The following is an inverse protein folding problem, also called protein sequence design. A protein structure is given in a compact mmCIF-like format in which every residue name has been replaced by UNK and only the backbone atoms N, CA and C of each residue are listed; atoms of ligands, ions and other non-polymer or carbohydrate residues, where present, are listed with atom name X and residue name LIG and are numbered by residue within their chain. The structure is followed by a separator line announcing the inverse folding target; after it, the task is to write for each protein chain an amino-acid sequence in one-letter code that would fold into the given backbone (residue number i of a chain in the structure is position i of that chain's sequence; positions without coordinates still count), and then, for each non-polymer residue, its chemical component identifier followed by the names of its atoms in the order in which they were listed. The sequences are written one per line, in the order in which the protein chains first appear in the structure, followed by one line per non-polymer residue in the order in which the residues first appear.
data_IF_079158480611
#
_entry.id   IF_079158480611
#
_cell.length_a   1.000
_cell.length_b   1.000
_cell.length_c   1.000
_cell.angle_alpha   90.00
_cell.angle_beta   90.00
_cell.angle_gamma   90.00
#
_symmetry.space_group_name_H-M   'P 1'
#
loop_
_entity.id
_entity.type
_entity.pdbx_description
1 polymer ?
#
# COMPACT_ATOMS: atom_id res chain seq x y z
N UNK A 1 55.61 -8.54 24.98
CA UNK A 1 54.90 -9.31 24.60
C UNK A 1 53.52 -8.58 25.14
N UNK A 2 52.53 -8.06 24.64
CA UNK A 2 51.48 -7.93 24.23
C UNK A 2 50.82 -7.50 23.12
N UNK A 3 50.24 -8.47 22.33
CA UNK A 3 49.65 -8.25 20.87
C UNK A 3 48.62 -7.66 20.75
N UNK A 4 48.81 -6.27 19.73
CA UNK A 4 47.41 -5.78 19.76
C UNK A 4 46.63 -5.94 18.61
N UNK A 5 45.21 -6.82 19.21
CA UNK A 5 44.34 -7.13 18.13
C UNK A 5 43.83 -5.82 17.63
N UNK A 6 44.00 -5.45 16.35
CA UNK A 6 42.92 -4.87 15.24
C UNK A 6 42.19 -3.73 15.44
N UNK A 7 42.33 -2.78 14.99
CA UNK A 7 41.84 -2.00 14.08
C UNK A 7 41.28 -2.27 13.10
N UNK A 8 39.89 -3.16 13.03
CA UNK A 8 39.31 -3.57 11.32
C UNK A 8 38.42 -2.37 10.84
N UNK A 9 38.13 -2.58 9.81
CA UNK A 9 36.76 -2.05 9.49
C UNK A 9 35.61 -2.32 9.90
N UNK A 10 35.76 -3.99 10.34
CA UNK A 10 34.38 -4.36 10.56
C UNK A 10 33.56 -4.29 11.61
N UNK A 11 34.44 -3.57 12.85
CA UNK A 11 34.36 -3.19 14.42
C UNK A 11 33.48 -2.00 14.01
N UNK A 12 33.99 -0.77 13.60
CA UNK A 12 32.85 0.38 13.26
C UNK A 12 31.83 -0.15 12.07
N UNK A 13 31.65 -0.92 11.67
CA UNK A 13 30.27 -1.39 10.73
C UNK A 13 29.42 -2.15 11.67
N UNK A 14 29.55 -3.01 12.90
CA UNK A 14 29.00 -3.36 13.55
C UNK A 14 28.73 -2.35 14.57
N UNK A 15 29.28 -1.32 15.45
CA UNK A 15 29.11 -0.14 16.10
C UNK A 15 27.83 0.74 15.45
N UNK A 16 27.88 1.00 14.09
CA UNK A 16 27.50 1.61 13.35
C UNK A 16 25.64 1.17 12.88
N UNK A 17 25.58 -0.34 13.17
CA UNK A 17 24.24 -0.76 13.14
C UNK A 17 23.81 -0.82 14.55
N UNK A 18 24.62 -0.48 15.69
CA UNK A 18 23.79 -0.33 17.08
C UNK A 18 23.55 0.60 17.35
N UNK A 19 24.16 1.73 16.96
CA UNK A 19 23.99 3.49 17.39
C UNK A 19 22.73 3.68 16.40
N UNK A 20 22.25 3.04 15.43
CA UNK A 20 21.23 3.50 14.81
C UNK A 20 19.84 2.49 15.43
N UNK A 21 20.31 1.54 16.58
CA UNK A 21 18.94 0.93 16.68
C UNK A 21 18.70 1.37 18.32
N UNK A 22 19.73 2.06 18.50
CA UNK A 22 19.23 2.64 20.15
C UNK A 22 18.87 4.14 19.72
N UNK A 23 18.56 4.40 18.72
CA UNK A 23 17.57 5.82 18.91
C UNK A 23 15.98 5.63 18.92
N UNK A 24 15.91 6.46 20.28
CA UNK A 24 14.81 6.14 20.97
C UNK A 24 13.41 5.50 20.73
N UNK A 25 13.06 4.65 21.21
CA UNK A 25 11.77 3.65 21.00
C UNK A 25 10.65 4.78 21.19
N UNK A 26 10.39 5.62 21.58
CA UNK A 26 9.42 7.01 21.70
C UNK A 26 8.95 7.69 20.12
N UNK A 27 10.36 7.96 19.26
CA UNK A 27 10.29 8.14 18.19
C UNK A 27 9.67 7.51 17.11
N UNK A 28 10.14 6.49 17.15
CA UNK A 28 10.04 5.17 16.20
C UNK A 28 8.41 4.97 16.15
N UNK A 29 7.92 4.73 17.37
CA UNK A 29 6.66 4.76 17.68
C UNK A 29 5.51 5.71 17.30
N UNK A 30 5.89 6.95 17.27
CA UNK A 30 5.01 8.14 17.27
C UNK A 30 5.44 7.85 15.40
N UNK A 31 6.47 7.91 14.57
CA UNK A 31 6.07 7.85 13.12
C UNK A 31 5.66 6.52 12.84
N UNK A 32 5.58 5.83 13.45
CA UNK A 32 4.84 4.49 12.84
C UNK A 32 3.70 5.16 12.59
N UNK A 33 3.13 5.36 13.66
CA UNK A 33 0.91 6.07 13.98
C UNK A 33 0.80 6.98 12.72
N UNK A 34 1.80 7.42 12.90
CA UNK A 34 1.86 9.25 11.85
C UNK A 34 1.80 8.28 10.27
N UNK A 35 2.32 7.46 10.14
CA UNK A 35 3.02 6.60 8.59
C UNK A 35 1.39 6.27 8.04
N UNK A 36 1.14 5.32 9.46
CA UNK A 36 0.15 3.64 9.07
C UNK A 36 -1.51 5.09 8.99
N UNK A 37 -1.73 6.24 9.46
CA UNK A 37 -2.81 7.37 9.29
C UNK A 37 -2.67 7.88 8.22
N UNK A 38 -1.63 8.18 7.54
CA UNK A 38 -1.30 8.56 5.90
C UNK A 38 -1.58 7.64 5.02
N UNK A 39 -0.93 6.30 5.46
CA UNK A 39 -1.22 5.12 4.87
C UNK A 39 -2.63 4.54 4.48
N UNK A 40 -3.14 4.87 5.33
CA UNK A 40 -4.48 4.39 5.60
C UNK A 40 -5.39 5.70 4.71
N UNK A 41 -5.46 6.54 4.58
CA UNK A 41 -6.11 7.71 4.16
C UNK A 41 -5.85 7.89 2.69
N UNK A 42 -4.40 7.64 2.83
CA UNK A 42 -4.66 7.47 0.89
C UNK A 42 -4.92 6.45 0.32
N UNK A 43 -4.89 5.18 0.99
CA UNK A 43 -5.43 4.00 0.25
C UNK A 43 -6.75 4.18 0.34
N UNK A 44 -7.90 4.83 1.35
CA UNK A 44 -9.01 5.20 0.77
C UNK A 44 -8.99 6.02 0.05
N UNK A 45 -8.28 7.45 -0.11
CA UNK A 45 -8.55 8.56 -1.27
C UNK A 45 -8.39 7.67 -2.49
N UNK A 46 -7.42 7.13 -2.50
CA UNK A 46 -7.22 6.59 -3.91
C UNK A 46 -8.20 4.98 -4.36
N UNK A 47 -8.83 4.17 -3.99
CA UNK A 47 -10.06 3.56 -3.91
C UNK A 47 -11.02 4.21 -4.23
N UNK A 48 -11.70 5.67 -4.04
CA UNK A 48 -12.51 6.04 -4.16
C UNK A 48 -12.32 7.15 -5.40
N UNK A 49 -10.80 7.92 -5.54
CA UNK A 49 -11.15 8.72 -7.16
C UNK A 49 -10.76 7.47 -8.16
N UNK A 50 -10.23 6.09 -7.88
CA UNK A 50 -10.18 5.51 -9.10
C UNK A 50 -11.43 4.50 -9.17
N UNK A 51 -12.57 4.88 -8.38
CA UNK A 51 -13.51 4.15 -8.64
C UNK A 51 -14.30 4.21 -9.89
N UNK A 52 -14.03 5.39 -10.55
CA UNK A 52 -14.60 5.76 -12.12
C UNK A 52 -13.90 4.52 -13.26
N UNK A 53 -12.37 4.36 -12.35
CA UNK A 53 -12.06 3.23 -13.74
C UNK A 53 -12.34 2.31 -13.47
N UNK A 54 -13.22 1.29 -14.55
CA UNK A 54 -14.01 0.27 -14.98
C UNK A 54 -13.27 -0.85 -14.13
N UNK A 55 -11.90 -1.25 -14.50
CA UNK A 55 -11.00 -1.60 -13.90
C UNK A 55 -11.15 -2.27 -12.13
N UNK A 56 -10.80 -1.32 -11.38
CA UNK A 56 -11.10 -0.69 -10.30
C UNK A 56 -12.28 -1.04 -9.69
N UNK A 57 -13.57 -0.71 -10.16
CA UNK A 57 -14.79 -1.12 -9.46
C UNK A 57 -15.16 -2.07 -9.45
N UNK A 58 -14.52 -3.05 -11.22
CA UNK A 58 -15.16 -4.46 -10.82
C UNK A 58 -13.98 -5.15 -10.01
N UNK A 59 -12.89 -5.12 -9.85
CA UNK A 59 -12.20 -5.65 -9.36
C UNK A 59 -11.53 -5.67 -7.16
N UNK A 60 -12.23 -4.15 -7.02
CA UNK A 60 -12.04 -4.00 -5.76
C UNK A 60 -13.47 -4.02 -5.13
N UNK A 61 -14.31 -3.00 -5.60
CA UNK A 61 -15.32 -1.75 -4.83
C UNK A 61 -16.16 -2.98 -5.16
N UNK A 62 -16.46 -3.52 -6.24
CA UNK A 62 -18.03 -4.71 -6.51
C UNK A 62 -17.76 -6.24 -5.65
N UNK A 63 -16.53 -6.46 -5.00
CA UNK A 63 -16.14 -7.03 -4.04
C UNK A 63 -16.12 -6.96 -2.85
N UNK A 64 -16.60 -5.85 -2.31
CA UNK A 64 -17.32 -5.30 -0.86
C UNK A 64 -18.75 -5.92 -0.77
N UNK A 65 -18.57 -6.92 0.22
CA UNK A 65 -19.78 -7.32 0.60
C UNK A 65 -21.44 -6.30 1.12
N UNK A 66 -21.04 -5.74 1.54
CA UNK A 66 -21.97 -4.37 2.08
C UNK A 66 -22.55 -3.60 1.28
N UNK A 67 -21.49 -3.00 0.01
CA UNK A 67 -22.09 -1.98 -0.90
C UNK A 67 -21.67 -1.95 -2.28
N UNK A 68 -21.22 -3.49 -2.90
CA UNK A 68 -20.49 -4.02 -3.61
C UNK A 68 -21.59 -4.29 -5.46
N UNK A 69 -22.86 -4.44 -4.68
CA UNK A 69 -23.78 -3.86 -5.36
C UNK A 69 -24.46 -2.53 -5.75
N UNK A 70 -24.07 -1.51 -5.50
CA UNK A 70 -24.13 -0.41 -6.30
C UNK A 70 -23.37 0.21 -7.38
N UNK A 71 -22.14 -0.60 -7.14
CA UNK A 71 -21.46 -0.38 -8.30
C UNK A 71 -21.70 -1.14 -9.24
N UNK A 72 -22.82 -1.99 -9.29
CA UNK A 72 -22.95 -3.17 -10.53
C UNK A 72 -23.65 -2.12 -11.68
N UNK A 73 -23.31 -2.63 -12.95
CA UNK A 73 -23.55 -1.75 -14.40
C UNK A 73 -24.40 -2.87 -15.02
N UNK A 74 -25.26 -3.27 -15.12
CA UNK A 74 -26.07 -4.37 -15.67
C UNK A 74 -26.20 -3.55 -16.97
N UNK A 75 -25.51 -3.87 -18.17
CA UNK A 75 -25.90 -3.62 -19.45
C UNK A 75 -27.17 -4.59 -19.95
N UNK A 76 -27.94 -4.62 -20.17
CA UNK A 76 -28.86 -6.24 -20.93
C UNK A 76 -28.41 -5.43 -22.52
N UNK A 77 -28.14 -6.94 -22.81
CA UNK A 77 -27.90 -7.36 -24.46
C UNK A 77 -28.62 -6.85 -25.26
N UNK A 78 -29.78 -6.28 -25.44
CA UNK A 78 -30.02 -5.63 -26.51
C UNK A 78 -29.33 -4.03 -26.30
N UNK A 79 -29.02 -3.51 -25.39
CA UNK A 79 -28.08 -2.29 -25.49
C UNK A 79 -27.03 -2.17 -26.10
N UNK A 80 -26.35 -3.58 -26.30
CA UNK A 80 -25.12 -4.05 -26.74
C UNK A 80 -25.30 -3.74 -28.43
N UNK A 81 -24.31 -2.66 -28.66
CA UNK A 81 -23.90 -2.20 -30.44
C UNK A 81 -23.54 -2.61 -31.18
N UNK A 82 -22.65 -4.06 -30.56
CA UNK A 82 -22.49 -5.17 -31.43
C UNK A 82 -23.68 -6.27 -31.87
N UNK A 83 -24.45 -6.15 -31.08
CA UNK A 83 -25.68 -7.12 -31.82
C UNK A 83 -26.71 -6.48 -32.92
N UNK A 84 -26.55 -5.14 -32.93
CA UNK A 84 -27.20 -4.32 -34.37
C UNK A 84 -26.70 -4.12 -35.58
N UNK A 85 -25.25 -4.60 -35.99
CA UNK A 85 -24.71 -4.00 -36.69
C UNK A 85 -24.40 -5.46 -37.43
N UNK A 86 -25.40 -6.58 -37.42
CA UNK A 86 -24.93 -7.72 -37.98
C UNK A 86 -26.13 -8.05 -38.93
N UNK A 87 -26.84 -7.23 -39.50
CA UNK A 87 -27.78 -7.63 -40.22
C UNK A 87 -27.51 -6.16 -41.91
#
# INVERSE_FOLDING_TARGET
MRSRPACGPFVNLYIGIRVWQHRSPFIVQISGAIASAFGVSTAIFAVFFFGEVPRVRKDILMKIPIIGGYWERSIPPEDNRYFSSGE
#
